data_IF_843210223652
#
_entry.id   IF_843210223652
#
_cell.length_a   1.000
_cell.length_b   1.000
_cell.length_c   1.000
_cell.angle_alpha   90.00
_cell.angle_beta   90.00
_cell.angle_gamma   90.00
#
_symmetry.space_group_name_H-M   'P 1'
#
loop_
_entity.id
_entity.type
_entity.pdbx_description
1 polymer ?
#
# COMPACT_ATOMS: atom_id res chain seq x y z
N UNK A 1 -1.76 -38.14 -49.37
CA UNK A 1 -2.93 -38.83 -49.19
C UNK A 1 -4.40 -38.28 -48.74
N UNK A 2 -4.38 -36.95 -48.77
CA UNK A 2 -5.13 -36.67 -48.03
C UNK A 2 -5.94 -35.52 -49.19
N UNK A 3 -5.47 -35.25 -50.21
CA UNK A 3 -6.42 -34.89 -51.30
C UNK A 3 -7.76 -35.74 -52.02
N UNK A 4 -7.35 -36.87 -52.36
CA UNK A 4 -8.39 -37.79 -52.63
C UNK A 4 -9.49 -37.84 -51.57
N UNK A 5 -8.74 -37.79 -50.36
CA UNK A 5 -10.06 -38.45 -49.17
C UNK A 5 -11.03 -37.18 -49.53
N UNK A 6 -10.15 -36.01 -49.20
CA UNK A 6 -11.19 -34.53 -49.48
C UNK A 6 -12.20 -34.39 -50.85
N UNK A 7 -11.63 -34.96 -51.77
CA UNK A 7 -12.37 -35.05 -53.02
C UNK A 7 -13.59 -35.55 -52.89
N UNK A 8 -13.66 -36.93 -52.46
CA UNK A 8 -14.35 -38.14 -52.25
C UNK A 8 -15.81 -37.26 -51.59
N UNK A 9 -15.34 -36.77 -50.23
CA UNK A 9 -16.74 -36.29 -49.33
C UNK A 9 -16.81 -35.05 -49.71
N UNK A 10 -16.51 -34.03 -51.21
CA UNK A 10 -17.16 -33.32 -51.83
C UNK A 10 -18.01 -33.95 -52.83
N UNK A 11 -17.79 -35.07 -53.41
CA UNK A 11 -18.82 -35.37 -54.11
C UNK A 11 -19.92 -36.47 -53.88
N UNK A 12 -19.73 -36.88 -52.47
CA UNK A 12 -20.33 -37.65 -51.12
C UNK A 12 -21.59 -36.24 -51.03
N UNK A 13 -21.19 -35.45 -50.79
CA UNK A 13 -21.98 -34.01 -50.30
C UNK A 13 -23.30 -33.45 -51.64
N UNK A 14 -22.26 -33.45 -52.59
CA UNK A 14 -22.63 -32.88 -53.62
C UNK A 14 -23.98 -33.39 -54.22
N UNK A 15 -24.04 -34.70 -54.43
CA UNK A 15 -24.74 -36.00 -55.28
C UNK A 15 -25.99 -36.34 -53.74
N UNK A 16 -25.60 -36.93 -52.68
CA UNK A 16 -26.56 -37.17 -51.36
C UNK A 16 -27.64 -35.99 -50.92
N UNK A 17 -27.66 -34.89 -51.10
CA UNK A 17 -28.34 -33.77 -50.70
C UNK A 17 -29.03 -32.86 -51.92
N UNK A 18 -30.50 -32.46 -51.65
CA UNK A 18 -31.10 -31.76 -52.71
C UNK A 18 -30.10 -30.38 -52.14
N UNK A 19 -29.74 -29.58 -53.37
CA UNK A 19 -29.22 -28.29 -53.17
C UNK A 19 -30.11 -27.55 -52.14
N UNK A 20 -31.07 -27.26 -51.87
CA UNK A 20 -31.90 -26.82 -51.58
C UNK A 20 -31.84 -27.14 -49.58
N UNK A 21 -31.91 -28.30 -49.24
CA UNK A 21 -31.94 -27.97 -47.88
C UNK A 21 -30.44 -28.22 -47.32
N UNK A 22 -29.50 -28.26 -48.30
CA UNK A 22 -28.18 -27.83 -48.26
C UNK A 22 -26.98 -26.04 -48.12
N UNK A 23 -28.28 -25.85 -48.54
CA UNK A 23 -28.20 -24.06 -48.81
C UNK A 23 -28.86 -23.33 -47.61
N UNK A 24 -29.96 -24.38 -46.97
CA UNK A 24 -30.57 -23.28 -45.98
C UNK A 24 -29.95 -23.83 -44.55
N UNK A 25 -28.98 -24.90 -44.80
CA UNK A 25 -28.05 -25.30 -43.40
C UNK A 25 -27.14 -24.21 -43.71
N UNK A 26 -26.50 -24.13 -44.60
CA UNK A 26 -25.60 -23.12 -44.68
C UNK A 26 -25.66 -21.39 -44.37
N UNK A 27 -26.78 -20.99 -45.16
CA UNK A 27 -27.24 -19.81 -44.25
C UNK A 27 -27.55 -19.56 -42.91
N UNK A 28 -27.92 -20.64 -42.30
CA UNK A 28 -28.41 -20.63 -40.35
C UNK A 28 -27.27 -20.72 -39.99
N UNK A 29 -26.07 -21.38 -40.78
CA UNK A 29 -24.96 -21.67 -39.77
C UNK A 29 -24.25 -20.15 -39.65
N UNK A 30 -23.93 -19.67 -41.12
CA UNK A 30 -23.41 -18.15 -41.52
C UNK A 30 -23.89 -17.18 -40.51
N UNK A 31 -25.60 -17.20 -40.30
CA UNK A 31 -26.29 -15.91 -39.45
C UNK A 31 -25.81 -16.85 -37.95
N UNK A 32 -25.63 -17.56 -37.50
CA UNK A 32 -25.23 -18.48 -35.79
C UNK A 32 -23.74 -17.83 -36.27
N UNK A 33 -23.02 -17.61 -37.01
CA UNK A 33 -21.72 -17.41 -37.17
C UNK A 33 -21.25 -16.03 -37.08
N UNK A 34 -22.45 -15.07 -38.04
CA UNK A 34 -22.16 -13.76 -37.37
C UNK A 34 -22.45 -13.08 -36.17
N UNK A 35 -23.41 -13.64 -35.88
CA UNK A 35 -24.32 -13.46 -34.07
C UNK A 35 -23.32 -13.90 -33.33
N UNK A 36 -22.04 -14.85 -33.44
CA UNK A 36 -21.21 -15.34 -32.25
C UNK A 36 -20.17 -14.15 -32.70
N UNK A 37 -19.52 -13.86 -33.87
CA UNK A 37 -19.03 -12.81 -34.19
C UNK A 37 -18.60 -11.54 -33.70
N UNK A 38 -20.06 -11.11 -33.95
CA UNK A 38 -20.77 -9.55 -33.51
C UNK A 38 -20.63 -9.61 -31.69
N UNK A 39 -21.32 -10.85 -31.25
CA UNK A 39 -20.85 -11.08 -29.67
C UNK A 39 -19.51 -10.05 -29.34
N UNK A 40 -18.95 -11.13 -29.90
CA UNK A 40 -17.39 -11.03 -29.62
C UNK A 40 -16.81 -10.00 -29.63
N UNK A 41 -16.94 -8.92 -30.44
CA UNK A 41 -16.37 -7.71 -31.04
C UNK A 41 -17.03 -6.87 -29.98
N UNK A 42 -18.47 -6.61 -29.67
CA UNK A 42 -19.52 -6.27 -29.10
C UNK A 42 -18.41 -6.19 -27.28
N UNK A 43 -18.35 -6.99 -26.94
CA UNK A 43 -17.59 -7.14 -25.26
C UNK A 43 -16.79 -7.03 -25.38
N UNK A 44 -15.70 -6.81 -26.53
CA UNK A 44 -13.84 -6.14 -26.19
C UNK A 44 -13.72 -4.67 -26.69
N UNK A 45 -15.13 -3.96 -27.22
CA UNK A 45 -14.98 -2.97 -26.83
C UNK A 45 -15.48 -2.26 -25.68
N UNK A 46 -16.66 -2.55 -24.78
CA UNK A 46 -17.26 -2.82 -23.51
C UNK A 46 -15.87 -2.65 -22.66
N UNK A 47 -15.27 -3.60 -22.84
CA UNK A 47 -14.02 -4.14 -21.91
C UNK A 47 -13.19 -2.80 -21.32
N UNK A 48 -12.55 -2.00 -22.80
CA UNK A 48 -11.34 -1.24 -23.04
C UNK A 48 -12.34 -0.04 -22.31
N UNK A 49 -13.02 0.59 -22.49
CA UNK A 49 -14.11 1.77 -21.88
C UNK A 49 -14.16 1.55 -20.59
N UNK A 50 -14.98 0.15 -20.16
CA UNK A 50 -14.83 0.36 -18.40
C UNK A 50 -13.46 0.08 -18.02
N UNK A 51 -12.44 -0.49 -18.42
CA UNK A 51 -10.63 -0.21 -18.18
C UNK A 51 -10.38 1.43 -17.78
N UNK A 52 -10.70 1.70 -18.44
CA UNK A 52 -10.54 3.43 -18.92
C UNK A 52 -11.36 4.47 -18.09
N UNK A 53 -12.74 4.06 -17.58
CA UNK A 53 -13.38 4.84 -16.79
C UNK A 53 -12.74 4.00 -15.21
N UNK A 54 -12.61 2.53 -15.55
CA UNK A 54 -12.25 2.37 -13.78
C UNK A 54 -10.75 2.81 -12.97
N UNK A 55 -9.53 3.24 -14.07
CA UNK A 55 -8.87 3.64 -14.16
C UNK A 55 -8.86 4.92 -14.03
N UNK A 56 -9.37 5.94 -14.65
CA UNK A 56 -9.94 7.17 -14.23
C UNK A 56 -10.60 7.34 -12.83
N UNK A 57 -11.34 6.56 -12.60
CA UNK A 57 -12.29 6.82 -10.96
C UNK A 57 -11.35 6.56 -10.02
N UNK A 58 -10.33 5.48 -10.38
CA UNK A 58 -9.34 5.32 -9.14
C UNK A 58 -8.19 6.63 -8.50
N UNK A 59 -7.91 7.17 -10.02
CA UNK A 59 -6.80 8.47 -10.06
C UNK A 59 -7.87 9.58 -9.63
N UNK A 60 -9.05 9.85 -9.64
CA UNK A 60 -9.87 10.70 -9.09
C UNK A 60 -9.83 10.84 -7.29
N UNK A 61 -10.38 9.12 -7.36
CA UNK A 61 -10.32 8.91 -5.69
C UNK A 61 -8.81 9.19 -4.88
N UNK A 62 -7.83 8.97 -5.44
CA UNK A 62 -6.32 8.84 -4.99
C UNK A 62 -6.10 10.80 -4.65
N UNK A 63 -6.69 11.25 -6.07
CA UNK A 63 -6.62 13.35 -5.53
C UNK A 63 -7.39 13.42 -4.90
N UNK A 64 -8.57 13.04 -4.54
CA UNK A 64 -9.55 13.27 -3.78
C UNK A 64 -9.20 13.33 -1.83
N UNK A 65 -8.27 11.93 -2.00
CA UNK A 65 -7.97 11.44 -0.41
C UNK A 65 -6.72 12.76 -0.60
N UNK A 66 -5.47 12.79 -1.22
CA UNK A 66 -4.34 13.77 -1.19
C UNK A 66 -5.05 15.45 -0.87
N UNK A 67 -6.06 15.60 -1.38
CA UNK A 67 -6.42 16.75 -1.09
C UNK A 67 -6.78 17.41 0.43
N UNK A 68 -7.72 16.22 0.48
CA UNK A 68 -8.11 16.03 1.91
C UNK A 68 -7.48 15.70 3.03
N UNK A 69 -6.09 15.41 2.99
CA UNK A 69 -4.97 14.58 3.64
C UNK A 69 -4.27 16.35 3.65
N UNK A 70 -4.27 17.41 2.90
CA UNK A 70 -3.42 18.52 2.65
C UNK A 70 -4.35 19.49 3.48
N UNK A 71 -5.76 19.69 3.26
CA UNK A 71 -6.67 20.39 4.06
C UNK A 71 -6.58 19.77 5.24
N UNK A 72 -6.62 18.84 5.80
CA UNK A 72 -6.13 18.59 7.45
C UNK A 72 -5.32 18.92 7.92
N UNK A 73 -4.03 18.92 7.23
CA UNK A 73 -2.50 19.22 7.39
C UNK A 73 -2.48 20.84 7.79
N UNK A 74 -3.45 21.49 6.79
CA UNK A 74 -3.15 22.92 6.58
C UNK A 74 -4.31 23.01 8.01
N UNK A 75 -5.58 22.49 8.52
CA UNK A 75 -6.21 22.87 9.63
C UNK A 75 -5.42 22.70 10.48
N UNK A 76 -4.73 21.80 11.01
CA UNK A 76 -4.02 21.35 11.96
C UNK A 76 -3.02 22.65 12.20
N UNK A 77 -2.14 22.80 11.13
CA UNK A 77 -1.23 24.09 11.37
C UNK A 77 -1.74 25.27 11.84
N UNK A 78 -3.12 25.72 11.21
CA UNK A 78 -3.91 26.50 11.43
C UNK A 78 -4.48 26.70 12.97
N UNK A 79 -4.44 25.55 13.69
CA UNK A 79 -5.12 25.48 14.66
C UNK A 79 -4.12 26.09 15.74
N UNK A 80 -4.89 26.60 17.19
CA UNK A 80 -4.48 27.60 17.75
C UNK A 80 -3.56 26.67 18.98
N UNK A 81 -3.69 25.30 18.68
CA UNK A 81 -3.01 24.49 19.72
C UNK A 81 -1.85 23.88 19.09
N UNK A 82 -1.76 24.02 17.96
CA UNK A 82 -0.77 23.72 16.96
C UNK A 82 0.81 25.01 17.61
N UNK A 83 -0.62 26.13 16.83
CA UNK A 83 -0.05 27.64 17.04
C UNK A 83 1.00 27.86 18.37
N UNK A 84 -0.04 27.81 19.68
CA UNK A 84 0.65 27.22 21.19
C UNK A 84 1.61 26.96 20.74
N UNK A 85 1.65 25.44 20.55
CA UNK A 85 2.76 24.34 20.82
C UNK A 85 4.05 25.05 19.90
N UNK A 86 3.80 25.42 18.99
CA UNK A 86 5.05 26.12 18.36
C UNK A 86 5.49 27.09 18.21
N UNK A 87 4.90 27.68 19.06
CA UNK A 87 5.32 29.65 19.29
C UNK A 87 6.67 29.08 20.67
N UNK A 88 5.98 28.29 21.63
CA UNK A 88 6.70 27.58 23.12
C UNK A 88 7.95 26.45 22.58
N UNK A 89 7.90 26.11 21.72
CA UNK A 89 8.99 25.14 21.12
C UNK A 89 10.16 26.42 20.27
N UNK A 90 9.98 27.41 20.26
CA UNK A 90 10.48 28.22 19.53
C UNK A 90 11.08 29.44 20.46
N UNK A 91 9.95 29.88 21.21
CA UNK A 91 10.62 31.27 22.41
C UNK A 91 11.42 30.41 24.14
N UNK A 92 11.00 29.12 23.87
CA UNK A 92 10.68 28.35 25.05
C UNK A 92 10.37 29.32 26.59
N UNK A 93 9.17 29.97 26.09
CA UNK A 93 8.17 30.67 27.41
C UNK A 93 6.75 29.64 27.05
N UNK A 94 6.66 29.34 28.09
CA UNK A 94 4.82 28.84 28.73
C UNK A 94 3.62 30.00 28.42
N UNK A 95 2.38 29.75 28.49
CA UNK A 95 1.30 30.55 28.59
C UNK A 95 1.16 31.29 30.14
N UNK A 96 1.18 32.45 30.27
CA UNK A 96 1.02 32.91 32.26
C UNK A 96 0.16 32.11 33.02
N UNK A 97 0.89 31.50 33.51
CA UNK A 97 0.34 30.54 35.03
C UNK A 97 0.87 28.83 34.60
N UNK A 98 1.84 28.87 33.32
CA UNK A 98 2.09 27.36 33.17
C UNK A 98 3.58 27.53 33.68
N UNK A 99 3.63 26.47 34.10
CA UNK A 99 5.28 26.07 35.34
C UNK A 99 6.23 25.05 34.23
N UNK A 100 6.76 25.41 33.59
CA UNK A 100 8.03 25.02 32.84
C UNK A 100 9.59 24.32 33.38
N UNK A 101 9.61 23.25 33.47
CA UNK A 101 10.88 22.54 34.08
C UNK A 101 11.88 22.78 33.01
N UNK A 102 13.16 23.47 33.23
CA UNK A 102 14.06 23.65 32.60
C UNK A 102 14.90 22.56 33.01
N UNK A 103 15.21 21.74 31.93
CA UNK A 103 15.75 20.45 32.59
C UNK A 103 17.43 20.86 32.24
N UNK A 104 18.38 20.04 33.48
CA UNK A 104 20.30 20.75 32.98
C UNK A 104 20.01 19.85 31.91
N UNK A 105 21.86 20.33 30.82
CA UNK A 105 22.03 19.36 30.07
C UNK A 105 22.48 17.63 30.06
N UNK A 106 22.68 17.60 31.30
CA UNK A 106 22.75 15.96 31.78
C UNK A 106 22.04 15.27 32.26
N UNK A 107 20.55 15.83 31.95
CA UNK A 107 19.17 14.63 32.27
C UNK A 107 19.04 14.16 31.37
N UNK A 108 18.56 12.79 31.92
CA UNK A 108 18.01 11.76 30.69
C UNK A 108 16.81 12.74 29.70
N UNK A 109 16.81 12.58 28.76
CA UNK A 109 15.82 13.16 28.12
C UNK A 109 15.01 12.40 28.12
N UNK A 110 13.68 12.49 28.67
CA UNK A 110 12.29 11.90 28.66
C UNK A 110 11.48 12.36 27.46
N UNK A 111 12.45 12.70 26.19
CA UNK A 111 11.34 12.86 24.93
C UNK A 111 11.43 11.73 24.45
N UNK A 112 12.01 11.07 24.70
CA UNK A 112 11.89 9.54 24.41
C UNK A 112 11.17 8.57 24.47
N UNK A 113 9.70 8.56 24.04
CA UNK A 113 8.56 7.81 23.28
C UNK A 113 8.79 5.93 23.21
N UNK A 114 10.54 6.08 23.21
CA UNK A 114 10.91 4.72 22.79
C UNK A 114 11.97 4.43 23.05
N UNK A 115 12.47 4.40 24.27
CA UNK A 115 13.31 4.04 24.85
C UNK A 115 13.21 2.23 24.68
N UNK A 116 13.06 1.37 24.17
CA UNK A 116 13.17 0.16 24.55
C UNK A 116 14.29 0.15 25.17
N UNK A 117 14.51 -0.75 26.94
CA UNK A 117 15.04 -0.84 28.31
C UNK A 117 16.18 -0.91 27.21
N UNK A 118 17.27 0.06 27.16
CA UNK A 118 18.55 -0.31 27.08
C UNK A 118 18.93 -1.48 28.05
N UNK A 119 18.87 -2.54 28.22
CA UNK A 119 19.78 -3.62 28.93
C UNK A 119 20.77 -3.44 29.10
N UNK A 120 21.33 -2.39 30.00
CA UNK A 120 22.14 -2.29 30.90
C UNK A 120 22.85 -3.20 31.71
N UNK A 121 23.57 -3.98 31.21
CA UNK A 121 24.96 -4.93 31.85
C UNK A 121 24.79 -4.35 32.96
N UNK A 122 24.54 -4.26 34.01
CA UNK A 122 24.63 -3.95 35.26
C UNK A 122 24.96 -5.66 35.57
N UNK A 123 26.92 -5.51 35.61
CA UNK A 123 27.71 -6.16 36.38
C UNK A 123 27.30 -6.02 37.80
N UNK A 124 26.30 -6.94 38.84
CA UNK A 124 26.31 -6.74 39.89
C UNK A 124 27.11 -6.03 40.80
N UNK A 125 26.51 -5.07 41.39
CA UNK A 125 28.03 -3.74 42.07
C UNK A 125 28.41 -4.48 42.77
N UNK A 126 29.68 -4.54 43.46
CA UNK A 126 30.37 -5.54 44.45
C UNK A 126 29.60 -5.36 45.61
N UNK A 127 29.38 -6.20 46.46
CA UNK A 127 28.82 -6.95 47.68
C UNK A 127 29.45 -5.80 48.52
N UNK A 128 28.42 -5.32 49.31
CA UNK A 128 29.43 -4.09 50.74
C UNK A 128 30.31 -4.18 51.63
N UNK A 129 30.20 -5.81 51.69
CA UNK A 129 32.13 -6.12 52.37
C UNK A 129 33.17 -6.47 51.49
N UNK A 130 32.97 -6.60 49.94
CA UNK A 130 34.02 -6.59 49.18
C UNK A 130 34.03 -5.10 48.76
N UNK A 131 33.47 -4.50 48.75
CA UNK A 131 33.93 -3.10 48.92
C UNK A 131 34.88 -2.50 49.97
N UNK A 132 34.74 -2.96 51.18
CA UNK A 132 35.42 -2.54 52.56
C UNK A 132 36.43 -3.05 52.36
N UNK A 133 36.53 -4.24 51.69
CA UNK A 133 38.09 -5.30 51.79
C UNK A 133 38.88 -4.55 50.29
N UNK A 134 38.16 -4.54 49.39
CA UNK A 134 39.30 -3.28 48.44
C UNK A 134 39.26 -1.74 48.92
N UNK A 135 38.33 -1.25 50.07
CA UNK A 135 39.26 -0.16 50.62
C UNK A 135 40.33 -0.51 51.44
N UNK A 136 40.14 -0.76 52.50
CA UNK A 136 41.01 -1.82 53.30
C UNK A 136 42.39 -1.95 53.28
N UNK A 137 42.45 -3.13 51.94
CA UNK A 137 43.64 -3.43 51.58
C UNK A 137 44.26 -2.98 50.45
N UNK A 138 43.69 -2.16 49.74
CA UNK A 138 44.08 -1.77 48.34
C UNK A 138 43.94 -2.17 46.72
N UNK A 139 42.86 -2.69 46.82
CA UNK A 139 42.50 -3.77 45.50
C UNK A 139 41.74 -2.72 45.14
N UNK A 140 42.24 -1.49 44.53
CA UNK A 140 41.91 0.04 43.91
C UNK A 140 43.33 0.39 43.38
N UNK A 141 44.56 0.24 43.61
CA UNK A 141 45.57 1.28 43.69
C UNK A 141 46.12 0.66 42.02
N UNK A 142 46.11 0.03 40.91
CA UNK A 142 46.39 0.23 40.10
C UNK A 142 44.48 -0.11 38.53
N UNK A 143 44.44 1.55 38.22
CA UNK A 143 44.18 1.79 36.78
C UNK A 143 44.03 3.11 36.69
#
# INVERSE_FOLDING_TARGET
>A
MFSVKMRRLWYQIKYRYPTREFLTIIGAAMVVFCFLAGSVQSMQKNYELRRQVEYKQREAKLIELEMKTLEYEQSYLKSEEYQKLAVRQRIGYGDPGEKLLILPANSPDNNNENLVPLEKKETPPPSNLQQWMNFLFGGNARK
#
